data_IF_055697373459
#
_entry.id   IF_055697373459
#
_cell.length_a   1.000
_cell.length_b   1.000
_cell.length_c   1.000
_cell.angle_alpha   90.00
_cell.angle_beta   90.00
_cell.angle_gamma   90.00
#
_symmetry.space_group_name_H-M   'P 1'
#
loop_
_entity.id
_entity.type
_entity.pdbx_description
1 polymer ?
#
# COMPACT_ATOMS: atom_id res chain seq x y z
N UNK A 1 20.66 27.59 2.38
CA UNK A 1 19.69 26.81 1.09
C UNK A 1 18.21 26.60 1.48
N UNK A 2 17.54 27.20 0.84
CA UNK A 2 16.27 26.82 0.67
C UNK A 2 15.61 25.55 1.11
N UNK A 3 15.05 25.11 1.95
CA UNK A 3 13.65 24.06 2.25
C UNK A 3 13.22 24.22 1.66
N UNK A 4 13.26 23.31 0.36
CA UNK A 4 12.27 22.97 -0.80
C UNK A 4 11.08 22.26 -0.11
N UNK A 5 10.30 23.13 0.39
CA UNK A 5 8.97 23.08 0.27
C UNK A 5 7.89 22.04 -0.64
N UNK A 6 8.32 20.60 -0.14
CA UNK A 6 7.06 19.88 -0.18
C UNK A 6 7.22 18.40 -0.65
N UNK A 7 8.21 17.88 0.59
CA UNK A 7 8.55 16.96 0.67
C UNK A 7 7.47 15.84 0.63
N UNK A 8 6.26 15.75 1.18
CA UNK A 8 5.14 15.12 1.13
C UNK A 8 4.10 14.85 -0.01
N UNK A 9 3.81 15.65 -0.64
CA UNK A 9 3.19 15.07 -2.29
C UNK A 9 3.88 14.79 -3.14
N UNK A 10 5.33 15.02 -3.24
CA UNK A 10 6.33 14.17 -3.93
C UNK A 10 6.45 12.68 -3.50
N UNK A 11 6.39 12.21 -2.00
CA UNK A 11 6.26 11.06 -1.86
C UNK A 11 5.07 10.20 -2.61
N UNK A 12 3.57 11.23 -1.86
CA UNK A 12 2.67 10.38 -2.02
C UNK A 12 2.38 9.99 -3.63
N UNK A 13 2.93 11.38 -4.48
CA UNK A 13 3.05 10.66 -5.82
C UNK A 13 3.43 9.73 -6.15
N UNK A 14 5.06 9.27 -5.62
CA UNK A 14 5.60 8.05 -5.84
C UNK A 14 4.97 6.67 -5.61
N UNK A 15 4.39 6.70 -4.34
CA UNK A 15 3.72 5.45 -3.66
C UNK A 15 2.55 5.18 -4.52
N UNK A 16 1.93 6.11 -4.59
CA UNK A 16 1.02 6.18 -5.78
C UNK A 16 1.15 5.55 -7.10
N UNK A 17 1.95 6.33 -7.72
CA UNK A 17 2.87 5.71 -9.25
C UNK A 17 3.19 4.41 -9.01
N UNK A 18 4.21 4.32 -8.39
CA UNK A 18 4.49 2.35 -7.89
C UNK A 18 3.14 1.55 -7.45
N UNK A 19 2.41 1.85 -6.89
CA UNK A 19 0.91 1.06 -6.88
C UNK A 19 0.51 1.03 -8.32
N UNK A 20 -0.08 1.90 -9.12
CA UNK A 20 -0.50 1.75 -10.00
C UNK A 20 0.46 0.75 -11.18
N UNK A 21 1.66 1.29 -11.01
CA UNK A 21 2.75 0.25 -11.96
C UNK A 21 2.45 -1.33 -11.46
N UNK A 22 2.77 -1.74 -10.22
CA UNK A 22 2.66 -2.64 -9.84
C UNK A 22 0.46 -3.18 -10.22
N UNK A 23 -0.01 -2.53 -10.06
CA UNK A 23 -1.57 -2.94 -10.77
C UNK A 23 -1.30 -3.31 -12.48
N UNK A 24 -0.66 -2.51 -13.19
CA UNK A 24 -0.31 -2.79 -14.61
C UNK A 24 0.55 -3.85 -14.82
N UNK A 25 1.26 -4.40 -13.88
CA UNK A 25 2.35 -5.57 -14.31
C UNK A 25 1.60 -6.55 -13.48
N UNK A 26 0.77 -6.53 -12.74
CA UNK A 26 0.48 -8.08 -12.24
C UNK A 26 -0.49 -8.67 -13.20
N UNK A 27 -1.19 -8.76 -13.83
CA UNK A 27 -1.99 -9.47 -14.96
C UNK A 27 -0.74 -10.02 -15.73
N UNK A 28 0.20 -8.76 -16.49
CA UNK A 28 1.58 -9.90 -17.12
C UNK A 28 2.12 -10.93 -16.06
N UNK A 29 2.48 -10.66 -14.69
CA UNK A 29 2.90 -11.76 -13.75
C UNK A 29 2.30 -13.20 -13.19
N UNK A 30 0.83 -12.70 -13.23
CA UNK A 30 -0.73 -13.88 -13.78
C UNK A 30 -0.34 -15.02 -15.02
N UNK A 31 -0.13 -14.07 -16.13
CA UNK A 31 -0.10 -14.86 -17.34
C UNK A 31 1.19 -15.69 -17.53
N UNK A 32 2.60 -15.62 -16.66
CA UNK A 32 3.57 -16.22 -16.91
C UNK A 32 3.04 -17.52 -16.15
N UNK A 33 1.86 -17.98 -15.45
CA UNK A 33 1.38 -18.93 -15.19
C UNK A 33 2.02 -20.06 -13.60
N UNK A 34 2.67 -18.73 -13.17
CA UNK A 34 2.51 -19.53 -11.41
C UNK A 34 1.81 -18.56 -10.32
N UNK A 35 1.62 -18.72 -9.06
CA UNK A 35 1.00 -18.11 -7.86
C UNK A 35 2.77 -17.52 -7.06
N UNK A 36 3.00 -16.50 -7.92
CA UNK A 36 4.44 -16.34 -7.83
C UNK A 36 4.24 -14.83 -6.37
N UNK A 37 4.40 -15.71 -5.50
CA UNK A 37 4.63 -14.76 -4.38
C UNK A 37 5.58 -13.65 -4.56
N UNK A 38 6.31 -14.28 -5.54
CA UNK A 38 7.78 -12.75 -5.78
C UNK A 38 7.26 -11.54 -6.07
N UNK A 39 5.70 -11.52 -6.89
CA UNK A 39 5.70 -9.76 -6.86
C UNK A 39 4.84 -9.49 -6.26
N UNK A 40 4.41 -9.86 -5.46
CA UNK A 40 4.32 -9.55 -3.77
C UNK A 40 5.21 -8.89 -2.65
N UNK A 41 5.99 -9.75 -2.40
CA UNK A 41 7.24 -9.90 -2.41
C UNK A 41 8.15 -8.34 -2.79
N UNK A 42 8.41 -8.95 -4.10
CA UNK A 42 9.08 -7.34 -4.91
C UNK A 42 8.00 -6.05 -4.34
N UNK A 43 6.93 -6.05 -4.57
CA UNK A 43 6.08 -5.09 -4.28
C UNK A 43 6.51 -4.23 -3.05
N UNK A 44 5.81 -5.10 -1.87
CA UNK A 44 6.65 -5.01 -0.13
C UNK A 44 7.77 -4.33 -0.32
N UNK A 45 9.11 -4.96 -0.67
CA UNK A 45 10.60 -4.66 -0.85
C UNK A 45 10.75 -3.55 -1.47
N UNK A 46 10.31 -2.97 -2.46
CA UNK A 46 10.35 -1.49 -3.06
C UNK A 46 9.83 -0.55 -2.45
N UNK A 47 8.48 -0.60 -1.63
CA UNK A 47 7.96 0.01 -0.33
C UNK A 47 9.20 0.23 0.69
N UNK A 48 9.69 -0.48 0.71
CA UNK A 48 10.42 -0.48 2.08
C UNK A 48 11.26 -0.05 1.48
N UNK A 49 11.82 -0.04 0.46
CA UNK A 49 13.29 0.72 0.10
C UNK A 49 12.93 2.16 -0.09
N UNK A 50 12.10 2.62 -0.88
CA UNK A 50 11.26 4.08 -1.28
C UNK A 50 11.31 4.37 0.52
N UNK A 51 10.71 3.86 1.47
CA UNK A 51 11.08 4.42 2.85
C UNK A 51 12.28 4.84 3.14
N UNK A 52 13.27 3.42 3.11
CA UNK A 52 14.56 3.59 3.68
C UNK A 52 15.35 4.72 3.48
N UNK A 53 15.47 4.62 1.75
CA UNK A 53 16.59 5.74 0.77
C UNK A 53 15.92 7.30 1.51
N UNK A 54 14.28 7.89 1.36
CA UNK A 54 13.73 9.18 1.30
C UNK A 54 13.72 9.39 2.65
N UNK A 55 13.87 8.72 4.07
CA UNK A 55 14.49 9.27 5.42
C UNK A 55 15.37 10.16 5.53
N UNK A 56 16.27 10.39 5.03
CA UNK A 56 17.89 10.97 4.65
C UNK A 56 16.87 12.65 4.64
N UNK A 57 16.03 13.05 3.54
CA UNK A 57 15.28 14.12 2.87
C UNK A 57 14.87 14.74 4.05
N UNK A 58 14.10 13.95 4.92
CA UNK A 58 13.07 14.45 5.72
C UNK A 58 13.18 14.77 7.37
N UNK A 59 12.99 16.30 7.82
CA UNK A 59 12.54 16.34 9.41
C UNK A 59 12.14 15.51 10.03
N UNK A 60 11.01 14.86 9.60
CA UNK A 60 9.93 14.17 10.78
C UNK A 60 9.71 13.07 9.89
N UNK A 61 10.55 11.85 8.95
CA UNK A 61 10.43 11.05 7.80
C UNK A 61 9.81 10.05 8.24
N UNK A 62 9.41 9.21 9.44
CA UNK A 62 8.29 8.65 9.69
C UNK A 62 6.71 8.99 9.73
N UNK A 63 6.54 10.28 10.02
CA UNK A 63 5.04 10.72 10.61
C UNK A 63 5.00 11.42 8.92
N UNK A 64 6.30 12.11 7.70
CA UNK A 64 5.72 11.95 6.19
C UNK A 64 5.95 10.72 5.84
N UNK A 65 6.68 9.81 5.83
CA UNK A 65 5.94 8.57 4.95
C UNK A 65 4.92 7.53 5.44
N UNK A 66 4.39 7.53 6.74
CA UNK A 66 3.09 7.13 6.98
C UNK A 66 1.70 7.73 6.35
N UNK A 67 1.87 9.39 6.31
CA UNK A 67 1.11 9.76 5.68
C UNK A 67 0.93 9.74 4.43
N UNK A 68 2.41 9.85 3.93
CA UNK A 68 1.99 9.78 2.23
C UNK A 68 1.66 8.39 2.01
N UNK A 69 2.23 7.06 2.84
CA UNK A 69 1.57 5.82 2.50
C UNK A 69 -0.29 5.86 2.36
N UNK A 70 -0.69 6.28 3.32
CA UNK A 70 -1.78 6.37 3.79
C UNK A 70 -2.46 7.03 2.56
N UNK A 71 -2.01 8.36 2.22
CA UNK A 71 -2.65 9.31 0.90
C UNK A 71 -2.77 8.22 -0.48
N UNK A 72 -1.60 7.79 -0.36
CA UNK A 72 -1.25 6.57 -1.36
C UNK A 72 -2.06 5.40 -1.46
N UNK A 73 -2.73 4.96 -0.12
CA UNK A 73 -4.02 3.89 -0.38
C UNK A 73 -5.30 4.57 -0.20
N UNK A 74 -5.35 5.75 -0.63
CA UNK A 74 -6.84 6.29 0.44
C UNK A 74 -8.18 5.78 -0.73
N UNK A 75 -7.74 5.64 -2.07
CA UNK A 75 -8.45 5.41 -3.29
C UNK A 75 -9.08 3.74 -2.26
N UNK A 76 -8.01 2.70 -2.14
CA UNK A 76 -8.52 1.42 -1.79
C UNK A 76 -9.35 1.45 -0.33
N UNK A 77 -8.88 2.62 0.44
CA UNK A 77 -9.78 2.74 1.75
C UNK A 77 -11.16 3.13 1.48
N UNK A 78 -11.34 4.10 0.75
CA UNK A 78 -13.25 4.51 0.39
C UNK A 78 -13.44 3.73 0.06
N UNK A 79 -13.15 3.27 -0.93
CA UNK A 79 -14.21 2.15 -2.05
C UNK A 79 -14.58 0.93 -1.03
N UNK A 80 -13.84 0.76 0.06
CA UNK A 80 -13.79 -1.21 0.68
C UNK A 80 -14.71 0.04 1.62
N UNK A 81 -14.77 1.26 2.11
CA UNK A 81 -16.05 1.73 3.49
C UNK A 81 -17.08 1.69 2.87
N UNK A 82 -17.19 1.96 1.38
CA UNK A 82 -18.34 2.20 0.75
C UNK A 82 -19.36 0.57 0.58
N UNK A 83 -18.58 -0.33 -0.09
CA UNK A 83 -18.97 -1.56 0.04
C UNK A 83 -19.33 -1.96 1.19
N UNK A 84 -18.73 -1.77 2.49
CA UNK A 84 -18.95 -2.52 3.82
C UNK A 84 -19.94 -1.47 4.09
N UNK A 85 -20.87 -0.37 3.70
CA UNK A 85 -21.77 0.53 4.14
C UNK A 85 -23.00 0.14 3.28
N UNK A 86 -22.79 -0.79 2.18
CA UNK A 86 -23.75 -1.42 1.68
C UNK A 86 -24.71 -1.13 1.00
N UNK A 87 -25.62 -1.50 1.35
CA UNK A 87 -27.12 -1.19 0.91
C UNK A 87 -27.93 0.17 1.54
N UNK A 88 -26.79 1.21 2.25
CA UNK A 88 -27.31 2.02 2.69
C UNK A 88 -27.02 3.60 1.48
N UNK A 89 -26.52 3.09 0.67
CA UNK A 89 -26.08 3.69 -0.71
C UNK A 89 -26.65 3.59 -1.72
N UNK A 90 -27.80 4.60 -2.63
CA UNK A 90 -28.27 4.47 -3.62
C UNK A 90 -27.76 3.43 -5.03
N UNK A 91 -26.76 3.19 -4.87
CA UNK A 91 -25.59 2.86 -6.08
C UNK A 91 -25.41 1.43 -6.12
N UNK A 92 -24.93 0.59 -7.33
CA UNK A 92 -24.65 -0.77 -7.27
C UNK A 92 -23.29 -0.77 -7.17
N UNK A 93 -23.57 -1.88 -5.77
CA UNK A 93 -21.68 -1.73 -5.06
C UNK A 93 -21.12 -2.71 -6.24
N UNK A 94 -21.58 -3.63 -7.44
CA UNK A 94 -20.83 -4.36 -8.12
C UNK A 94 -19.92 -3.27 -9.29
N UNK A 95 -19.69 -2.13 -9.40
CA UNK A 95 -18.80 -1.18 -9.89
C UNK A 95 -17.65 -1.15 -9.20
N UNK A 96 -18.03 -0.69 -7.50
CA UNK A 96 -17.16 -0.54 -6.36
C UNK A 96 -16.35 -1.52 -5.86
N UNK A 97 -17.38 -3.08 -6.03
CA UNK A 97 -16.33 -4.25 -5.82
C UNK A 97 -15.16 -4.66 -7.25
N UNK A 98 -15.69 -4.03 -8.66
CA UNK A 98 -14.90 -4.12 -9.62
C UNK A 98 -13.46 -3.18 -9.16
N UNK A 99 -14.01 -1.59 -8.71
CA UNK A 99 -12.70 -0.87 -8.57
C UNK A 99 -11.61 -1.02 -7.23
N UNK A 100 -12.63 -2.19 -6.21
CA UNK A 100 -11.28 -2.48 -4.81
C UNK A 100 -10.65 -4.01 -5.62
N UNK A 101 -11.11 -4.73 -6.53
CA UNK A 101 -10.26 -5.15 -6.93
C UNK A 101 -8.89 -4.59 -7.79
N UNK A 102 -9.70 -4.26 -8.32
CA UNK A 102 -7.97 -3.61 -9.51
C UNK A 102 -7.21 -2.62 -8.63
N UNK A 103 -7.70 -1.88 -7.48
CA UNK A 103 -7.10 -1.60 -6.60
C UNK A 103 -5.67 -2.81 -6.56
N UNK A 104 -6.43 -3.52 -5.46
CA UNK A 104 -5.74 -4.79 -4.99
C UNK A 104 -5.25 -5.77 -5.76
N UNK A 105 -5.26 -5.54 -6.77
CA UNK A 105 -4.21 -6.49 -7.55
C UNK A 105 -2.83 -6.49 -7.23
N UNK A 106 -2.59 -5.92 -6.82
CA UNK A 106 -0.81 -5.92 -6.43
C UNK A 106 -0.60 -7.66 -5.26
N UNK A 107 -1.93 -7.69 -4.56
CA UNK A 107 -1.68 -8.48 -3.66
C UNK A 107 -3.00 -9.72 -4.01
N UNK A 108 -3.34 -9.44 -5.38
CA UNK A 108 -4.09 -11.14 -5.89
C UNK A 108 -3.45 -12.14 -5.80
N UNK A 109 -2.32 -12.21 -6.14
CA UNK A 109 -1.70 -13.54 -6.18
C UNK A 109 -1.16 -14.20 -4.98
N UNK A 110 -1.73 -13.35 -3.82
CA UNK A 110 -2.11 -14.12 -2.42
C UNK A 110 -3.40 -14.40 -2.39
N UNK A 111 -3.84 -13.99 -2.49
CA UNK A 111 -5.59 -14.28 -2.33
C UNK A 111 -6.36 -15.63 -2.65
N UNK A 112 -5.86 -16.72 -3.46
CA UNK A 112 -5.97 -18.03 -3.83
C UNK A 112 -5.24 -18.94 -2.17
N UNK A 113 -4.53 -18.44 -1.44
CA UNK A 113 -3.86 -18.61 -0.17
C UNK A 113 -5.11 -18.36 0.92
N UNK A 114 -5.95 -17.32 0.82
CA UNK A 114 -6.98 -17.26 1.54
C UNK A 114 -8.29 -17.71 2.10
N UNK A 115 -8.86 -17.68 2.89
CA UNK A 115 -9.80 -18.96 3.02
C UNK A 115 -10.96 -18.15 2.38
N UNK A 116 -11.70 -19.03 1.42
CA UNK A 116 -12.98 -18.80 0.98
C UNK A 116 -14.03 -18.11 1.74
N UNK A 117 -14.26 -18.43 2.98
CA UNK A 117 -15.52 -18.52 3.90
C UNK A 117 -16.13 -16.72 3.77
N UNK A 118 -17.31 -16.49 3.88
CA UNK A 118 -17.80 -14.65 4.21
C UNK A 118 -18.04 -14.76 5.64
N UNK A 119 -18.38 -13.38 6.43
CA UNK A 119 -18.22 -13.06 7.47
C UNK A 119 -19.78 -12.16 7.60
N UNK A 120 -20.87 -12.34 7.83
CA UNK A 120 -22.09 -11.27 7.99
C UNK A 120 -22.35 -11.16 6.63
N UNK A 121 -22.68 -12.38 5.31
CA UNK A 121 -22.71 -12.12 3.78
C UNK A 121 -21.45 -11.10 3.15
N UNK A 122 -20.48 -10.88 3.92
CA UNK A 122 -19.49 -9.96 3.02
C UNK A 122 -18.05 -10.86 2.90
N UNK A 123 -17.41 -11.58 2.08
CA UNK A 123 -16.53 -12.27 1.42
C UNK A 123 -15.49 -11.83 2.26
N UNK A 124 -14.65 -12.71 3.05
CA UNK A 124 -13.48 -12.52 3.99
C UNK A 124 -12.42 -11.86 3.20
N UNK A 125 -11.78 -11.64 1.66
CA UNK A 125 -11.28 -10.97 1.03
C UNK A 125 -11.17 -10.03 1.39
N UNK A 126 -12.44 -9.25 1.62
CA UNK A 126 -12.92 -7.88 1.64
C UNK A 126 -12.21 -7.13 2.73
N UNK A 127 -12.63 -7.82 3.78
CA UNK A 127 -12.05 -7.77 5.01
C UNK A 127 -10.46 -7.62 5.22
N UNK A 128 -9.70 -8.59 4.64
CA UNK A 128 -8.35 -8.77 4.31
C UNK A 128 -8.01 -7.78 3.33
N UNK A 129 -8.44 -7.49 2.48
CA UNK A 129 -8.34 -6.02 1.55
C UNK A 129 -8.22 -4.83 2.29
N UNK A 130 -9.14 -4.49 3.31
CA UNK A 130 -9.13 -3.70 4.40
C UNK A 130 -8.29 -3.03 4.44
N UNK A 131 -7.83 -4.51 5.71
CA UNK A 131 -6.54 -4.93 6.41
C UNK A 131 -5.72 -4.48 5.73
N UNK A 132 -5.15 -5.02 4.55
CA UNK A 132 -3.91 -4.72 3.84
C UNK A 132 -3.85 -3.02 2.72
N UNK A 133 -5.32 -2.65 3.36
CA UNK A 133 -4.53 -1.09 2.46
C UNK A 133 -4.39 -0.55 4.26
N UNK A 134 -4.58 -0.86 5.34
CA UNK A 134 -4.23 -0.05 6.51
C UNK A 134 -2.49 -0.58 7.05
N UNK A 135 -2.22 -1.97 6.29
CA UNK A 135 -0.83 -2.38 6.56
C UNK A 135 0.20 -1.72 5.63
N UNK A 136 -0.53 -1.83 4.04
CA UNK A 136 0.58 -1.73 3.82
C UNK A 136 1.70 -0.24 3.55
N UNK A 137 0.97 0.93 4.32
CA UNK A 137 1.61 2.21 4.67
C UNK A 137 2.92 1.96 5.64
N UNK A 138 2.48 1.01 6.44
CA UNK A 138 3.77 0.16 7.36
C UNK A 138 4.54 0.06 6.82
N UNK A 139 4.47 -0.77 5.58
CA UNK A 139 5.87 -0.72 4.98
C UNK A 139 7.12 -0.40 4.71
N UNK A 140 6.68 1.16 4.12
CA UNK A 140 7.76 2.10 3.79
C UNK A 140 7.92 2.45 5.21
N UNK A 141 6.94 2.96 5.87
CA UNK A 141 7.42 3.58 7.35
C UNK A 141 8.30 3.05 8.28
N UNK A 142 8.15 1.31 8.19
CA UNK A 142 9.25 0.38 8.65
C UNK A 142 10.79 1.07 7.93
N UNK A 143 10.63 0.77 6.77
CA UNK A 143 11.98 1.38 5.91
C UNK A 143 12.45 2.30 6.89
N UNK A 144 11.70 3.91 6.82
CA UNK A 144 11.73 5.20 7.71
C UNK A 144 12.54 4.56 8.39
N UNK A 145 11.82 4.31 9.53
CA UNK A 145 11.76 3.90 11.16
C UNK A 145 13.48 3.16 11.01
N UNK A 146 14.02 2.67 9.93
CA UNK A 146 15.47 1.74 10.25
C UNK A 146 16.14 2.42 9.64
N UNK A 147 16.02 3.37 9.02
CA UNK A 147 17.06 4.36 8.30
C UNK A 147 17.18 5.26 9.69
N UNK A 148 16.20 5.66 9.84
CA UNK A 148 16.38 7.11 11.27
C UNK A 148 17.50 5.98 11.94
N UNK A 149 16.81 4.99 12.70
CA UNK A 149 17.80 4.29 13.99
C UNK A 149 19.35 4.11 13.57
N UNK A 150 19.51 3.36 12.25
CA UNK A 150 20.88 3.82 11.92
C UNK A 150 21.71 4.76 11.89
N UNK A 151 21.29 6.03 11.40
CA UNK A 151 21.88 6.84 11.12
C UNK A 151 22.14 7.65 12.71
N UNK A 152 21.23 7.46 13.68
CA UNK A 152 21.51 7.65 15.12
C UNK A 152 22.35 6.61 15.99
N UNK A 153 22.39 5.90 14.99
CA UNK A 153 23.77 5.05 15.78
C UNK A 153 24.85 5.06 14.98
N UNK A 154 25.22 5.52 14.11
CA UNK A 154 26.06 6.43 13.17
C UNK A 154 26.85 7.41 13.78
N UNK A 155 26.20 8.47 14.90
CA UNK A 155 26.39 9.79 15.45
C UNK A 155 26.55 9.54 16.90
N UNK A 156 26.09 8.58 17.01
CA UNK A 156 26.28 8.34 18.64
C UNK A 156 27.85 7.83 18.24
N UNK A 157 28.37 7.56 17.89
CA UNK A 157 29.78 6.49 17.78
C UNK A 157 30.70 7.57 17.03
N UNK A 158 30.50 8.66 16.67
CA UNK A 158 31.49 9.82 15.94
C UNK A 158 31.22 11.19 17.07
#
# INVERSE_FOLDING_TARGET
>A
MRQTARPLPDLIKKLFGLHICFILITPLLLTFNRFSIGGPLAYAAILFWVGFRRTEKFLKPLRTTLLAGYFSQLPGIIITLIIMAGNRLPFANDAFDFLIQIWQTPLSPIYPLLPRTSLLGIPLYFCLTLTASFLLPLIPAGGAYLSQKLKKSDQATV
#
